data_IF_770420098407
#
_entry.id   IF_770420098407
#
_cell.length_a   1.000
_cell.length_b   1.000
_cell.length_c   1.000
_cell.angle_alpha   90.00
_cell.angle_beta   90.00
_cell.angle_gamma   90.00
#
_symmetry.space_group_name_H-M   'P 1'
#
loop_
_entity.id
_entity.type
_entity.pdbx_description
1 polymer ?
#
# COMPACT_ATOMS: atom_id res chain seq x y z
N UNK A 1 19.45 9.14 19.17
CA UNK A 1 19.23 8.16 18.03
C UNK A 1 18.10 6.96 18.16
N UNK A 2 17.49 6.67 17.02
CA UNK A 2 16.31 5.36 17.09
C UNK A 2 17.08 4.35 16.82
N UNK A 3 16.89 3.49 17.74
CA UNK A 3 16.92 1.48 17.39
C UNK A 3 15.91 1.38 16.78
N UNK A 4 16.37 0.96 15.57
CA UNK A 4 15.15 -0.01 14.88
C UNK A 4 14.95 -1.35 14.52
N UNK A 5 14.03 -2.11 14.67
CA UNK A 5 13.88 -3.67 14.34
C UNK A 5 12.74 -4.11 13.03
N UNK A 6 13.72 -4.44 12.10
CA UNK A 6 12.97 -4.93 10.76
C UNK A 6 11.46 -6.30 11.35
N UNK A 7 10.38 -5.84 10.41
CA UNK A 7 8.87 -6.81 10.95
C UNK A 7 8.94 -7.34 9.68
N UNK A 8 8.82 -6.78 8.86
CA UNK A 8 8.15 -7.21 7.59
C UNK A 8 8.29 -6.18 6.39
N UNK A 9 7.80 -6.76 5.26
CA UNK A 9 7.78 -6.28 4.02
C UNK A 9 5.94 -6.42 3.35
N UNK A 10 5.93 -5.12 3.11
CA UNK A 10 4.69 -5.00 2.78
C UNK A 10 4.55 -4.66 0.83
N UNK A 11 3.47 -5.10 0.16
CA UNK A 11 3.30 -4.90 -0.92
C UNK A 11 2.41 -3.61 -1.06
N UNK A 12 2.38 -3.10 -2.50
CA UNK A 12 1.27 -1.99 -2.99
C UNK A 12 0.00 -3.16 -3.69
N UNK A 13 -0.77 -2.15 -3.99
CA UNK A 13 -1.93 -3.15 -4.70
C UNK A 13 -2.16 -1.67 -5.35
N UNK A 14 -3.10 -2.14 -6.77
CA UNK A 14 -4.13 -0.89 -7.43
C UNK A 14 -4.97 -1.30 -7.30
N UNK A 15 -5.89 -0.12 -7.22
CA UNK A 15 -7.37 -0.16 -6.61
C UNK A 15 -8.17 0.72 -7.71
N UNK A 16 -9.52 0.27 -7.93
CA UNK A 16 -10.31 0.91 -9.08
C UNK A 16 -11.81 0.67 -8.26
N UNK A 17 -13.22 1.52 -8.98
CA UNK A 17 -14.37 0.94 -9.10
C UNK A 17 -14.30 -0.54 -9.56
N UNK A 18 -15.52 -0.87 -9.03
CA UNK A 18 -15.83 -2.35 -9.62
C UNK A 18 -16.71 -2.06 -11.24
N UNK A 19 -15.83 -2.81 -12.25
CA UNK A 19 -16.84 -2.45 -13.50
C UNK A 19 -16.14 -1.15 -14.43
N UNK A 20 -14.59 -0.59 -13.98
CA UNK A 20 -14.11 0.40 -14.07
C UNK A 20 -14.04 -0.73 -15.59
N UNK A 21 -13.89 0.13 -16.80
CA UNK A 21 -13.85 0.17 -18.19
C UNK A 21 -12.22 -0.45 -18.52
N UNK A 22 -11.08 -0.72 -18.15
CA UNK A 22 -9.61 -0.94 -18.17
C UNK A 22 -9.26 -1.03 -17.37
N UNK A 23 -9.29 -1.07 -15.49
CA UNK A 23 -8.77 -1.44 -14.77
C UNK A 23 -9.28 -3.20 -14.18
N UNK A 24 -8.10 -4.36 -14.76
CA UNK A 24 -8.60 -5.05 -13.87
C UNK A 24 -7.50 -6.33 -13.77
N UNK A 25 -7.47 -7.27 -12.74
CA UNK A 25 -6.52 -8.29 -12.80
C UNK A 25 -5.91 -8.84 -14.47
N UNK A 26 -4.81 -8.62 -14.49
CA UNK A 26 -3.77 -8.56 -15.64
C UNK A 26 -3.90 -7.79 -16.97
N UNK A 27 -4.48 -6.48 -16.16
CA UNK A 27 -4.11 -5.04 -17.29
C UNK A 27 -2.77 -4.82 -17.25
N UNK A 28 -2.54 -4.45 -18.85
CA UNK A 28 -1.09 -4.32 -19.46
C UNK A 28 -0.86 -3.05 -18.90
N UNK A 29 0.55 -2.89 -18.74
CA UNK A 29 1.54 -1.45 -18.34
C UNK A 29 0.66 -0.27 -19.35
N UNK A 30 0.36 -0.45 -20.52
CA UNK A 30 -0.14 0.14 -21.55
C UNK A 30 -1.50 0.89 -20.77
N UNK A 31 -2.15 0.03 -20.81
CA UNK A 31 -3.83 -0.03 -20.21
C UNK A 31 -3.28 0.90 -18.28
N UNK A 32 -2.22 0.70 -17.95
CA UNK A 32 -2.37 1.42 -16.55
C UNK A 32 -1.80 2.84 -16.81
N UNK A 33 -0.88 3.07 -17.89
CA UNK A 33 -0.39 4.36 -18.38
C UNK A 33 -1.70 4.99 -19.22
N UNK A 34 -2.67 4.52 -19.51
CA UNK A 34 -3.63 5.30 -20.41
C UNK A 34 -5.12 5.77 -19.51
N UNK A 35 -5.07 5.11 -18.07
CA UNK A 35 -5.99 5.19 -16.82
C UNK A 35 -5.61 6.47 -16.30
N UNK A 36 -6.52 7.29 -16.26
CA UNK A 36 -6.54 8.49 -15.84
C UNK A 36 -6.13 7.95 -13.73
N UNK A 37 -4.97 8.47 -12.99
CA UNK A 37 -4.29 7.92 -11.95
C UNK A 37 -4.88 9.44 -10.74
N UNK A 38 -5.46 8.87 -9.52
CA UNK A 38 -5.27 9.77 -8.41
C UNK A 38 -4.24 9.07 -7.69
N UNK A 39 -3.13 10.27 -6.90
CA UNK A 39 -1.97 9.74 -6.61
C UNK A 39 -1.97 10.56 -5.04
N UNK A 40 -1.59 10.19 -3.91
CA UNK A 40 -1.36 10.86 -3.23
C UNK A 40 0.11 11.38 -3.05
N UNK A 41 0.12 12.56 -2.79
CA UNK A 41 1.83 12.84 -3.29
C UNK A 41 2.19 13.93 -1.33
N UNK A 42 3.03 13.10 -1.22
CA UNK A 42 2.92 13.79 0.30
C UNK A 42 4.51 13.07 0.60
N UNK A 43 5.86 14.28 0.62
CA UNK A 43 6.85 13.70 1.29
C UNK A 43 6.86 13.02 2.06
N UNK A 44 8.28 12.22 2.11
CA UNK A 44 8.46 11.04 3.18
C UNK A 44 7.66 9.38 3.48
N UNK A 45 6.54 9.43 2.39
CA UNK A 45 5.82 8.47 2.85
C UNK A 45 6.11 7.51 1.69
N UNK A 46 5.40 6.13 1.78
CA UNK A 46 5.56 4.74 1.17
C UNK A 46 5.18 5.19 -0.36
N UNK A 47 4.40 5.94 -0.72
CA UNK A 47 3.80 6.64 -1.81
C UNK A 47 4.68 7.29 -2.70
N UNK A 48 6.09 8.03 -2.33
CA UNK A 48 7.41 8.22 -2.89
C UNK A 48 7.78 6.78 -3.15
N UNK A 49 7.94 5.95 -2.56
CA UNK A 49 9.09 4.62 -3.07
C UNK A 49 8.33 4.16 -4.81
N UNK A 50 6.41 3.83 -4.74
CA UNK A 50 6.10 4.14 -6.22
C UNK A 50 6.08 4.95 -7.10
N UNK A 51 6.12 5.96 -6.48
CA UNK A 51 6.09 7.22 -7.53
C UNK A 51 7.71 7.02 -8.12
N UNK A 52 8.65 7.52 -7.68
CA UNK A 52 10.24 6.69 -7.80
C UNK A 52 10.36 5.92 -8.64
N UNK A 53 9.99 4.77 -7.87
CA UNK A 53 10.05 3.61 -9.50
C UNK A 53 9.67 3.80 -10.49
N UNK A 54 8.37 4.06 -10.89
CA UNK A 54 7.56 4.30 -11.83
C UNK A 54 8.33 5.44 -13.01
N UNK A 55 8.59 6.30 -11.68
CA UNK A 55 9.53 7.48 -12.13
C UNK A 55 10.87 7.41 -13.20
N UNK A 56 12.11 6.44 -12.60
CA UNK A 56 13.05 5.83 -12.89
C UNK A 56 12.82 4.85 -13.73
N UNK A 57 11.82 3.85 -14.08
CA UNK A 57 11.39 3.13 -15.28
C UNK A 57 11.01 4.53 -16.44
N UNK A 58 11.19 5.35 -16.20
CA UNK A 58 10.40 6.18 -17.45
C UNK A 58 8.80 6.46 -17.53
N UNK A 59 8.47 5.49 -16.91
CA UNK A 59 7.15 5.73 -16.88
C UNK A 59 5.99 7.15 -16.87
N UNK A 60 5.56 7.44 -18.10
CA UNK A 60 4.47 8.72 -17.40
C UNK A 60 3.14 8.48 -17.37
N UNK A 61 2.49 8.63 -16.10
CA UNK A 61 1.23 8.26 -15.80
C UNK A 61 0.73 9.29 -16.11
N UNK A 62 -1.05 9.39 -16.67
CA UNK A 62 -1.58 10.80 -16.52
C UNK A 62 -2.66 10.70 -15.25
N UNK A 63 -1.99 11.75 -14.84
CA UNK A 63 -2.72 12.03 -13.05
C UNK A 63 -3.79 12.94 -13.42
N UNK A 64 -4.82 12.58 -13.51
CA UNK A 64 -6.17 13.14 -13.15
C UNK A 64 -6.25 13.62 -11.63
N UNK A 65 -5.83 13.23 -10.97
CA UNK A 65 -5.90 13.99 -9.35
C UNK A 65 -4.89 13.64 -8.35
N UNK A 66 -4.56 14.56 -7.31
CA UNK A 66 -3.72 14.54 -6.36
C UNK A 66 -4.24 14.93 -5.04
N UNK A 67 -4.16 13.88 -3.67
CA UNK A 67 -4.53 14.05 -2.81
C UNK A 67 -3.30 14.11 -1.78
N UNK A 68 -3.38 14.80 -0.55
CA UNK A 68 -2.09 14.77 0.23
C UNK A 68 -2.56 13.40 1.03
N UNK A 69 -3.61 13.14 0.79
CA UNK A 69 -4.06 12.11 2.31
C UNK A 69 -4.91 11.00 1.64
N UNK A 70 -4.91 9.70 1.67
CA UNK A 70 -5.51 8.31 1.07
C UNK A 70 -6.60 8.05 1.63
N UNK A 71 -7.20 8.66 2.61
CA UNK A 71 -8.16 8.34 3.50
C UNK A 71 -9.53 8.89 2.39
N UNK A 72 -9.06 10.26 1.61
CA UNK A 72 -10.31 10.37 0.73
C UNK A 72 -10.08 9.79 -0.66
N UNK A 73 -9.40 8.88 -1.00
CA UNK A 73 -9.02 8.11 -2.20
C UNK A 73 -10.14 7.26 -2.01
N UNK A 74 -10.96 6.24 -1.24
CA UNK A 74 -11.74 5.35 -1.60
C UNK A 74 -13.23 5.91 -2.57
N UNK A 75 -13.72 7.59 -1.72
CA UNK A 75 -14.74 7.48 -2.25
C UNK A 75 -14.36 8.70 -3.61
N UNK A 76 -13.81 9.32 -3.92
CA UNK A 76 -13.22 9.80 -5.25
C UNK A 76 -13.09 8.49 -6.41
N UNK A 77 -12.87 7.26 -6.25
CA UNK A 77 -12.29 6.54 -6.66
C UNK A 77 -13.73 5.56 -7.30
N UNK A 78 -14.56 5.21 -6.08
CA UNK A 78 -15.61 4.46 -6.05
C UNK A 78 -16.56 5.29 -7.22
N UNK A 79 -16.72 6.64 -7.36
CA UNK A 79 -17.41 7.39 -8.27
C UNK A 79 -16.85 8.11 -9.82
N UNK A 80 -15.47 7.09 -10.07
CA UNK A 80 -14.90 8.06 -10.82
C UNK A 80 -14.19 6.83 -11.73
N UNK A 81 -13.42 6.85 -12.89
CA UNK A 81 -12.65 6.04 -13.47
C UNK A 81 -11.19 6.21 -13.10
N UNK A 82 -10.88 6.59 -12.02
CA UNK A 82 -9.47 6.96 -11.52
C UNK A 82 -8.49 5.37 -10.99
N UNK A 83 -7.91 5.06 -11.12
CA UNK A 83 -7.11 4.15 -10.63
C UNK A 83 -6.12 4.79 -9.54
N UNK A 84 -5.24 4.12 -8.34
CA UNK A 84 -4.92 4.37 -7.46
C UNK A 84 -3.73 2.96 -7.43
N UNK A 85 -2.56 3.67 -6.97
CA UNK A 85 -1.67 2.63 -6.07
C UNK A 85 -1.25 3.25 -4.95
N UNK A 86 -1.80 2.10 -4.20
CA UNK A 86 -1.89 1.78 -2.57
C UNK A 86 -1.30 1.13 -2.08
N UNK A 87 -0.42 1.19 -0.63
CA UNK A 87 -0.30 0.46 0.34
C UNK A 87 -1.15 -1.02 0.67
N UNK A 88 -0.87 -2.11 0.38
CA UNK A 88 -1.96 -3.65 0.23
C UNK A 88 -3.12 -3.17 1.65
N UNK A 89 -2.75 -2.88 2.92
CA UNK A 89 -3.51 -2.65 4.15
C UNK A 89 -4.76 -1.76 3.70
N UNK A 90 -4.15 -0.54 3.14
CA UNK A 90 -4.78 0.64 2.35
C UNK A 90 -6.00 -0.52 1.70
N UNK A 91 -5.86 -1.06 0.53
CA UNK A 91 -6.05 -1.29 -0.53
C UNK A 91 -7.74 -2.48 0.26
N UNK A 92 -6.89 -3.67 1.53
CA UNK A 92 -7.55 -4.43 2.28
C UNK A 92 -8.43 -3.76 2.79
N UNK A 93 -8.38 -2.49 3.60
CA UNK A 93 -9.12 -1.89 4.48
C UNK A 93 -10.65 -1.01 2.95
N UNK A 94 -10.28 -0.51 2.00
CA UNK A 94 -10.82 -0.06 1.24
C UNK A 94 -11.67 -1.09 0.35
N UNK A 95 -11.64 -2.14 0.00
CA UNK A 95 -11.78 -3.34 -0.74
C UNK A 95 -13.43 -3.87 -0.26
N UNK A 96 -13.30 -3.86 1.50
CA UNK A 96 -14.98 -3.73 1.97
C UNK A 96 -15.81 -2.09 1.60
N UNK A 97 -15.47 -1.04 1.44
CA UNK A 97 -16.26 -0.16 1.36
C UNK A 97 -16.35 0.37 -0.37
N UNK A 98 -17.36 0.68 -0.34
CA UNK A 98 -17.72 1.65 -1.59
C UNK A 98 -17.64 0.89 -2.89
N UNK A 99 -17.99 -0.69 -3.45
CA UNK A 99 -17.81 -1.27 -4.51
C UNK A 99 -16.65 -1.09 -5.54
N UNK A 100 -15.13 -1.18 -4.46
CA UNK A 100 -13.99 -1.36 -5.33
C UNK A 100 -13.39 -2.30 -5.14
N UNK A 101 -12.13 -2.32 -6.24
CA UNK A 101 -11.64 -3.67 -6.52
C UNK A 101 -10.13 -3.65 -6.35
N UNK A 102 -9.38 -4.71 -6.14
CA UNK A 102 -7.86 -4.75 -5.69
C UNK A 102 -7.14 -5.44 -6.74
N UNK A 103 -6.37 -5.04 -7.57
CA UNK A 103 -5.63 -6.19 -8.71
C UNK A 103 -4.00 -5.62 -8.01
N UNK A 104 -3.02 -6.67 -8.66
CA UNK A 104 -2.26 -6.37 -8.64
C UNK A 104 -1.60 -5.72 -9.49
N UNK A 105 -0.80 -4.48 -9.55
CA UNK A 105 -0.17 -3.00 -9.95
C UNK A 105 0.66 -3.86 -11.19
N UNK A 106 0.84 -3.55 -12.92
CA UNK A 106 0.87 -4.31 -13.74
C UNK A 106 2.42 -3.76 -13.97
N UNK A 107 3.70 -3.11 -12.96
CA UNK A 107 4.35 -2.55 -12.85
C UNK A 107 4.97 -3.05 -11.69
N UNK A 108 6.66 -3.70 -11.30
CA UNK A 108 7.39 -4.23 -10.53
C UNK A 108 7.75 -3.38 -9.57
N UNK A 109 6.94 -3.23 -8.44
CA UNK A 109 6.88 -2.11 -7.13
C UNK A 109 7.78 -2.47 -6.50
N UNK A 110 9.24 -1.97 -6.03
CA UNK A 110 9.71 -2.69 -4.62
C UNK A 110 8.68 -2.92 -3.50
N UNK A 111 9.17 -3.46 -2.82
CA UNK A 111 8.17 -3.64 -1.01
C UNK A 111 8.01 -2.71 -0.24
N UNK A 112 6.95 -2.40 0.75
CA UNK A 112 7.72 -1.57 1.45
C UNK A 112 8.61 -1.89 2.88
N UNK A 113 9.25 -1.28 3.43
CA UNK A 113 9.89 -2.55 4.26
C UNK A 113 9.61 -1.80 5.50
N UNK A 114 8.73 -2.58 6.87
CA UNK A 114 8.31 -1.86 7.93
C UNK A 114 9.10 -2.46 9.42
N UNK A 115 9.66 -1.42 9.88
CA UNK A 115 9.92 -1.69 10.87
C UNK A 115 9.39 -1.19 12.33
N UNK A 116 10.42 -1.92 13.02
CA UNK A 116 9.56 -0.76 14.46
C UNK A 116 10.68 -0.25 15.21
N UNK A 117 10.72 1.28 15.55
CA UNK A 117 11.47 2.54 16.18
C UNK A 117 11.55 2.37 17.55
N UNK A 118 12.26 2.86 18.27
CA UNK A 118 12.19 3.45 19.96
C UNK A 118 13.34 3.81 20.13
N UNK A 119 13.42 4.55 21.05
CA UNK A 119 14.61 5.92 21.22
C UNK A 119 15.55 4.98 21.98
N UNK A 120 16.86 5.31 21.68
CA UNK A 120 17.99 4.56 22.45
C UNK A 120 17.98 5.02 23.89
N UNK A 121 17.42 5.59 24.37
CA UNK A 121 17.28 5.94 25.81
C UNK A 121 16.26 5.16 26.42
N UNK A 122 15.74 4.53 26.05
CA UNK A 122 13.95 3.51 26.79
C UNK A 122 15.22 2.05 26.11
N UNK A 123 16.29 1.69 25.51
CA UNK A 123 16.78 0.28 25.24
C UNK A 123 16.69 -0.44 26.92
N UNK A 124 16.73 -0.32 27.83
CA UNK A 124 16.69 -0.80 28.95
C UNK A 124 15.67 -0.67 29.58
N UNK A 125 14.55 0.25 29.47
CA UNK A 125 13.68 0.24 30.16
C UNK A 125 12.76 -1.03 29.85
N UNK A 126 11.90 -1.66 31.10
CA UNK A 126 11.33 -2.97 30.84
C UNK A 126 10.10 -2.83 29.77
N UNK A 127 9.60 -2.24 29.70
CA UNK A 127 8.30 -1.86 29.00
C UNK A 127 9.05 -1.69 27.78
N UNK A 128 9.38 -1.13 27.70
CA UNK A 128 10.22 -0.26 26.01
C UNK A 128 10.09 -2.08 25.44
N UNK A 129 11.18 -3.12 26.27
CA UNK A 129 11.63 -3.88 25.91
C UNK A 129 10.46 -5.23 25.68
N UNK A 130 9.58 -5.41 26.14
CA UNK A 130 8.40 -5.80 26.53
C UNK A 130 7.53 -5.63 24.93
N UNK A 131 7.50 -4.63 25.05
CA UNK A 131 6.59 -3.91 23.97
C UNK A 131 7.27 -4.55 22.73
N UNK A 132 8.68 -4.23 22.27
CA UNK A 132 9.38 -4.52 21.44
C UNK A 132 9.44 -5.96 21.23
N UNK A 133 9.38 -7.03 21.89
CA UNK A 133 9.23 -8.55 21.60
C UNK A 133 8.12 -8.83 21.53
N UNK A 134 6.73 -8.25 22.51
CA UNK A 134 5.38 -8.15 21.50
C UNK A 134 4.90 -7.96 20.36
N UNK A 135 5.72 -6.74 19.81
CA UNK A 135 5.48 -6.74 18.55
C UNK A 135 6.03 -7.59 17.15
N UNK A 136 7.40 -8.12 17.84
CA UNK A 136 8.21 -8.79 16.69
C UNK A 136 7.42 -10.19 16.80
N UNK A 137 6.99 -10.58 17.98
CA UNK A 137 6.45 -11.97 18.08
C UNK A 137 5.22 -12.14 17.19
N UNK A 138 4.30 -10.95 17.20
CA UNK A 138 3.22 -10.82 16.20
C UNK A 138 3.60 -10.25 14.51
N UNK A 139 4.86 -10.24 14.17
CA UNK A 139 4.77 -9.12 13.11
C UNK A 139 5.91 -9.46 12.26
N UNK A 140 6.87 -10.34 13.25
CA UNK A 140 8.38 -10.08 12.48
C UNK A 140 7.91 -11.50 11.48
N UNK A 141 8.30 -11.12 10.16
CA UNK A 141 8.26 -11.81 8.98
C UNK A 141 7.08 -12.74 8.45
N UNK A 142 5.88 -11.91 9.01
CA UNK A 142 4.35 -12.22 8.61
C UNK A 142 3.82 -11.03 8.63
N UNK A 143 3.59 -10.58 7.12
CA UNK A 143 2.50 -9.44 6.51
C UNK A 143 1.33 -9.21 7.11
N UNK A 144 0.06 -8.97 7.89
CA UNK A 144 -0.98 -8.97 8.26
C UNK A 144 -1.85 -9.07 7.51
N UNK A 145 -1.16 -8.83 6.46
CA UNK A 145 -2.26 -8.42 5.13
C UNK A 145 -2.60 -9.32 4.20
N UNK A 146 -1.74 -10.36 4.29
CA UNK A 146 -1.78 -11.50 3.52
C UNK A 146 -2.81 -12.29 4.10
N UNK A 147 -4.11 -11.93 3.67
CA UNK A 147 -5.22 -13.22 4.35
C UNK A 147 -4.60 -14.54 4.06
N UNK A 148 -4.75 -15.66 5.16
CA UNK A 148 -4.51 -16.83 5.05
C UNK A 148 -5.55 -17.40 3.89
N UNK A 149 -4.94 -17.66 2.69
CA UNK A 149 -6.48 -18.33 2.13
C UNK A 149 -7.03 -19.72 2.74
N UNK A 150 -7.15 -19.66 3.74
CA UNK A 150 -8.15 -20.93 4.68
C UNK A 150 -8.67 -19.89 5.64
N UNK A 151 -9.96 -19.96 5.22
CA UNK A 151 -11.03 -19.61 5.50
C UNK A 151 -12.35 -19.81 5.13
N UNK A 152 -12.82 -19.66 3.60
CA UNK A 152 -13.99 -19.88 3.20
C UNK A 152 -14.75 -21.47 2.28
N UNK A 153 -13.79 -22.29 3.62
CA UNK A 153 -14.82 -23.38 3.27
C UNK A 153 -15.43 -24.37 4.41
N UNK A 154 -16.68 -23.95 4.67
CA UNK A 154 -17.93 -24.27 5.64
C UNK A 154 -19.01 -23.41 5.34
#
# INVERSE_FOLDING_TARGET
FAVAGALFEHAFVCIARRGHPGARAGMTIGQFLAARHAVVRQKGRSQEIADRTIDEMGLVRNIGLQSPHFTSLPFLIADSDLISIVPRALGNAFAGFAGLQMMPPPVALPPIPLAQHWAAASEADPATLWLVRLIGELFLGRDPTLRAETDDAE
#
